data_IF_441908791017
#
_entry.id   IF_441908791017
#
_cell.length_a   1.000
_cell.length_b   1.000
_cell.length_c   1.000
_cell.angle_alpha   90.00
_cell.angle_beta   90.00
_cell.angle_gamma   90.00
#
_symmetry.space_group_name_H-M   'P 1'
#
loop_
_entity.id
_entity.type
_entity.pdbx_description
1 polymer ?
#
# COMPACT_ATOMS: atom_id res chain seq x y z
N UNK A 1 22.18 30.40 -5.23
CA UNK A 1 22.82 29.00 -5.30
C UNK A 1 21.57 27.87 -5.92
N UNK A 2 21.11 27.55 -6.99
CA UNK A 2 19.92 26.67 -7.10
C UNK A 2 19.87 25.51 -6.60
N UNK A 3 18.77 25.71 -5.65
CA UNK A 3 18.05 24.57 -5.22
C UNK A 3 17.23 23.58 -5.94
N UNK A 4 18.13 22.10 -6.39
CA UNK A 4 18.00 21.50 -7.47
C UNK A 4 16.16 21.47 -7.35
N UNK A 5 15.76 21.75 -8.43
CA UNK A 5 14.26 21.45 -8.66
C UNK A 5 13.41 20.46 -8.79
N UNK A 6 14.42 19.44 -7.95
CA UNK A 6 13.77 17.58 -8.78
C UNK A 6 13.35 17.37 -7.74
N UNK A 7 11.89 18.43 -6.65
CA UNK A 7 10.80 17.83 -6.03
C UNK A 7 9.65 17.00 -6.10
N UNK A 8 9.90 17.15 -7.54
CA UNK A 8 8.84 15.66 -8.22
C UNK A 8 9.00 14.38 -7.82
N UNK A 9 10.11 13.86 -7.63
CA UNK A 9 9.94 12.69 -7.37
C UNK A 9 9.95 12.05 -5.69
N UNK A 10 10.55 12.80 -4.77
CA UNK A 10 9.74 12.60 -3.31
C UNK A 10 8.33 13.19 -3.61
N UNK A 11 7.96 13.57 -3.35
CA UNK A 11 6.64 14.15 -3.67
C UNK A 11 5.91 13.28 -3.92
N UNK A 12 6.30 12.75 -5.37
CA UNK A 12 5.30 11.33 -5.87
C UNK A 12 5.35 10.29 -5.13
N UNK A 13 6.64 9.67 -4.52
CA UNK A 13 7.01 8.68 -3.56
C UNK A 13 6.05 9.00 -2.02
N UNK A 14 6.03 10.00 -1.59
CA UNK A 14 5.11 10.19 -0.57
C UNK A 14 3.73 10.43 -1.19
N UNK A 15 2.81 10.69 -2.64
CA UNK A 15 2.08 10.54 -2.27
C UNK A 15 1.48 8.81 -2.86
N UNK A 16 2.20 8.36 -3.36
CA UNK A 16 2.05 6.82 -3.42
C UNK A 16 2.05 6.38 -2.39
N UNK A 17 2.88 6.30 -1.01
CA UNK A 17 2.46 5.97 -0.21
C UNK A 17 1.52 6.18 1.02
N UNK A 18 0.75 7.51 0.59
CA UNK A 18 -0.40 7.60 1.01
C UNK A 18 -1.23 7.23 0.79
N UNK A 19 -1.48 7.07 -0.70
CA UNK A 19 -2.54 5.79 -1.08
C UNK A 19 -2.25 4.65 -0.91
N UNK A 20 -1.15 4.31 -0.77
CA UNK A 20 -1.00 2.98 -0.45
C UNK A 20 -1.62 2.51 1.40
N UNK A 21 -1.86 3.39 1.86
CA UNK A 21 -2.24 3.49 3.46
C UNK A 21 -3.83 3.61 3.48
N UNK A 22 -4.25 3.78 2.00
CA UNK A 22 -5.89 3.63 2.24
C UNK A 22 -6.14 1.68 1.91
N UNK A 23 -5.57 0.89 1.62
CA UNK A 23 -5.67 -0.28 1.47
C UNK A 23 -5.47 -0.84 3.07
N UNK A 24 -6.12 -1.63 3.61
CA UNK A 24 -6.04 -2.47 4.57
C UNK A 24 -5.03 -3.20 4.45
N UNK A 25 -4.23 -3.03 5.98
CA UNK A 25 -2.66 -3.95 5.82
C UNK A 25 -3.82 -5.13 6.01
N UNK A 26 -2.97 -6.63 5.53
CA UNK A 26 -3.38 -7.53 5.76
C UNK A 26 -2.90 -7.94 7.15
N UNK A 27 -3.59 -7.69 8.23
CA UNK A 27 -3.60 -8.24 9.54
C UNK A 27 -3.49 -10.05 9.52
N UNK A 28 -1.68 -10.37 9.50
CA UNK A 28 -2.01 -12.06 9.99
C UNK A 28 -3.12 -11.88 10.81
N UNK A 29 -4.12 -12.37 10.83
CA UNK A 29 -5.31 -12.98 11.98
C UNK A 29 -3.91 -14.63 12.11
N UNK A 30 -3.68 -14.18 13.04
CA UNK A 30 -2.79 -15.72 13.73
C UNK A 30 -4.36 -16.46 14.25
N UNK A 31 -4.96 -16.95 13.16
CA UNK A 31 -6.33 -18.13 13.75
C UNK A 31 -5.67 -19.02 15.42
N UNK A 32 -6.49 -18.77 16.42
CA UNK A 32 -6.24 -19.75 17.38
C UNK A 32 -6.69 -21.05 17.21
N UNK A 33 -5.71 -22.07 16.49
CA UNK A 33 -5.48 -22.92 16.21
C UNK A 33 -4.52 -23.53 15.52
N UNK A 34 -3.53 -22.68 14.44
CA UNK A 34 -2.33 -23.32 14.29
C UNK A 34 -1.54 -23.84 15.79
N UNK A 35 -1.26 -24.64 15.92
CA UNK A 35 -0.29 -25.35 16.79
C UNK A 35 0.65 -26.06 15.72
N UNK A 36 1.79 -25.07 15.92
CA UNK A 36 2.75 -25.05 15.22
C UNK A 36 3.95 -26.46 16.18
N UNK A 37 3.58 -27.12 16.42
CA UNK A 37 4.31 -28.39 16.76
C UNK A 37 5.79 -28.21 17.17
N UNK A 38 5.69 -27.49 18.24
CA UNK A 38 7.36 -27.36 19.04
C UNK A 38 6.80 -28.27 20.16
N UNK A 39 6.82 -29.12 21.06
CA UNK A 39 7.12 -29.98 22.09
C UNK A 39 8.38 -28.80 23.13
N UNK A 40 8.03 -27.85 23.81
CA UNK A 40 8.86 -27.92 24.81
C UNK A 40 8.11 -27.83 26.33
N UNK A 41 7.51 -28.54 27.35
CA UNK A 41 7.34 -28.30 28.22
C UNK A 41 7.72 -27.38 29.35
N UNK A 42 6.95 -26.44 29.91
CA UNK A 42 7.56 -25.13 30.39
C UNK A 42 5.93 -24.57 31.49
N UNK A 43 5.60 -24.95 32.10
CA UNK A 43 4.37 -24.84 32.86
C UNK A 43 4.48 -24.16 34.09
N UNK A 44 4.04 -22.78 34.17
CA UNK A 44 3.90 -22.10 34.76
C UNK A 44 2.29 -21.40 35.06
N UNK A 45 1.61 -21.86 36.19
CA UNK A 45 0.22 -20.79 36.32
C UNK A 45 0.21 -19.75 36.43
N UNK A 46 -1.32 -19.17 36.26
CA UNK A 46 -1.84 -18.06 36.49
C UNK A 46 -3.36 -17.79 35.87
N UNK A 47 -4.40 -18.21 36.59
CA UNK A 47 -5.99 -18.53 36.74
C UNK A 47 -6.51 -17.52 36.13
N UNK A 48 -7.62 -17.38 36.03
CA UNK A 48 -9.29 -16.02 36.23
C UNK A 48 -9.01 -15.15 35.51
N UNK A 49 -10.19 -14.63 34.42
CA UNK A 49 -11.55 -15.37 34.89
C UNK A 49 -12.39 -15.52 33.56
N UNK A 50 -13.42 -16.28 33.34
CA UNK A 50 -14.12 -15.80 32.29
C UNK A 50 -15.35 -14.21 32.37
N UNK A 51 -15.54 -14.20 31.27
CA UNK A 51 -17.14 -13.43 31.15
C UNK A 51 -17.75 -14.34 29.73
N UNK A 52 -18.80 -14.71 30.07
CA UNK A 52 -19.45 -15.40 29.26
C UNK A 52 -21.21 -14.59 29.62
N UNK A 53 -21.89 -13.91 28.98
CA UNK A 53 -23.07 -13.44 28.99
C UNK A 53 -23.36 -12.67 27.75
N UNK A 54 -24.35 -13.61 26.68
CA UNK A 54 -25.50 -13.88 26.53
C UNK A 54 -26.29 -12.60 26.64
N UNK A 55 -27.45 -11.87 25.96
CA UNK A 55 -28.26 -12.38 24.53
C UNK A 55 -28.77 -10.90 24.47
N UNK A 56 -29.22 -10.93 22.95
CA UNK A 56 -30.54 -12.04 22.38
C UNK A 56 -30.75 -11.05 21.15
N UNK A 57 -31.49 -12.00 20.18
CA UNK A 57 -32.15 -11.87 18.75
C UNK A 57 -31.84 -10.65 17.28
N UNK A 58 -31.92 -11.10 16.46
CA UNK A 58 -33.00 -12.00 15.64
C UNK A 58 -32.35 -12.56 14.59
N UNK A 59 -32.81 -13.69 14.21
CA UNK A 59 -34.15 -13.91 13.10
C UNK A 59 -32.47 -15.46 11.70
N UNK A 60 -32.06 -15.73 11.82
CA UNK A 60 -32.04 -16.80 10.83
C UNK A 60 -33.15 -16.39 9.64
N UNK A 61 -32.84 -16.84 8.48
CA UNK A 61 -33.36 -17.57 7.35
C UNK A 61 -32.52 -18.09 6.53
N UNK A 62 -32.16 -19.57 6.78
CA UNK A 62 -31.43 -20.10 5.81
C UNK A 62 -32.59 -21.09 4.72
N UNK A 63 -32.67 -21.08 3.74
CA UNK A 63 -33.23 -21.35 3.06
C UNK A 63 -32.37 -21.45 1.68
N UNK A 64 -31.76 -22.99 1.06
CA UNK A 64 -31.77 -23.12 -0.32
C UNK A 64 -30.20 -22.64 -1.17
N UNK A 65 -29.36 -23.31 -1.13
CA UNK A 65 -28.56 -23.35 -2.45
C UNK A 65 -26.93 -24.39 -2.09
N UNK A 66 -27.24 -25.19 -2.36
CA UNK A 66 -26.25 -26.39 -3.08
C UNK A 66 -24.51 -25.98 -2.61
N UNK A 67 -24.10 -26.95 -2.17
CA UNK A 67 -22.88 -27.53 -2.02
C UNK A 67 -22.01 -27.44 -2.95
N UNK A 68 -21.32 -26.53 -3.55
CA UNK A 68 -20.43 -26.65 -4.75
C UNK A 68 -19.86 -25.52 -4.82
N UNK A 69 -17.94 -26.26 -4.47
CA UNK A 69 -16.90 -24.73 -4.45
C UNK A 69 -17.28 -22.96 -3.92
N UNK A 70 -17.16 -23.48 -2.69
CA UNK A 70 -16.99 -22.11 -2.01
C UNK A 70 -15.16 -21.43 -1.86
N UNK A 71 -14.43 -21.63 -2.54
CA UNK A 71 -12.84 -20.85 -2.65
C UNK A 71 -13.27 -19.20 -3.04
N UNK A 72 -14.25 -19.34 -1.86
CA UNK A 72 -14.70 -17.23 -2.05
C UNK A 72 -13.29 -16.85 -1.88
N UNK A 73 -12.79 -16.17 -2.73
CA UNK A 73 -12.19 -15.11 -2.88
C UNK A 73 -12.75 -13.98 -2.63
N UNK A 74 -12.87 -13.33 -1.56
CA UNK A 74 -13.65 -12.17 -0.88
C UNK A 74 -12.79 -10.76 -1.55
N UNK A 75 -13.60 -10.78 -2.85
CA UNK A 75 -13.69 -9.49 -3.60
C UNK A 75 -13.06 -8.14 -2.42
N UNK A 76 -11.85 -8.03 -2.81
CA UNK A 76 -11.45 -7.19 -1.49
C UNK A 76 -12.37 -5.68 -2.26
N UNK A 77 -12.75 -5.23 -1.68
CA UNK A 77 -14.37 -3.83 -2.01
C UNK A 77 -12.76 -3.11 -1.99
N UNK A 78 -12.83 -2.52 -2.94
CA UNK A 78 -11.54 -0.96 -3.13
C UNK A 78 -12.17 0.47 -2.83
N UNK A 79 -11.86 0.77 -1.54
CA UNK A 79 -12.38 1.77 -1.31
C UNK A 79 -12.83 3.13 -1.75
N UNK A 80 -13.86 3.45 -2.13
CA UNK A 80 -14.14 4.67 -3.22
C UNK A 80 -12.72 5.81 -3.01
N UNK A 81 -12.51 6.16 -1.58
CA UNK A 81 -11.74 6.98 -1.61
C UNK A 81 -10.22 6.31 -2.31
N UNK A 82 -9.46 5.05 -2.47
CA UNK A 82 -8.31 4.55 -3.57
C UNK A 82 -8.51 5.23 -4.75
N UNK A 83 -10.00 5.22 -5.32
CA UNK A 83 -9.78 5.11 -6.72
C UNK A 83 -9.09 6.75 -6.92
N UNK A 84 -10.54 7.56 -5.86
CA UNK A 84 -10.12 9.27 -6.24
C UNK A 84 -8.95 9.75 -6.13
N UNK A 85 -7.99 8.97 -4.68
CA UNK A 85 -6.66 9.10 -4.51
C UNK A 85 -5.72 9.27 -5.69
N UNK A 86 -6.26 7.44 -6.37
CA UNK A 86 -5.50 6.87 -7.60
C UNK A 86 -5.33 8.05 -8.70
N UNK A 87 -6.28 8.58 -9.26
CA UNK A 87 -6.56 9.72 -10.07
C UNK A 87 -5.86 11.03 -9.61
N UNK A 88 -6.03 11.59 -8.28
CA UNK A 88 -5.29 12.43 -7.96
C UNK A 88 -3.91 12.46 -8.59
N UNK A 89 -3.29 11.40 -8.24
CA UNK A 89 -1.72 10.80 -8.06
C UNK A 89 -1.48 10.98 -9.37
N UNK A 90 -2.33 10.26 -10.30
CA UNK A 90 -2.22 10.00 -11.83
C UNK A 90 -1.55 11.79 -12.75
N UNK A 91 -3.16 12.73 -12.19
CA UNK A 91 -3.13 13.68 -12.89
C UNK A 91 -2.16 14.77 -12.31
N UNK A 92 -1.26 14.98 -10.92
CA UNK A 92 -0.30 15.26 -10.42
C UNK A 92 0.96 14.89 -10.90
N UNK A 93 1.31 13.94 -11.08
CA UNK A 93 2.60 12.91 -11.21
C UNK A 93 2.66 12.32 -12.65
N UNK A 94 1.84 12.21 -13.10
CA UNK A 94 2.17 10.77 -14.20
C UNK A 94 1.33 11.25 -15.60
N UNK A 95 0.37 11.80 -15.92
CA UNK A 95 -0.35 12.53 -16.74
C UNK A 95 0.86 13.21 -17.82
N UNK A 96 0.82 12.86 -19.34
CA UNK A 96 1.46 14.07 -19.80
C UNK A 96 1.21 15.34 -19.90
N UNK A 97 1.77 16.04 -19.39
CA UNK A 97 1.66 17.62 -19.01
C UNK A 97 1.42 17.72 -17.88
N UNK A 98 1.46 16.79 -16.71
CA UNK A 98 1.35 17.31 -15.15
C UNK A 98 2.15 18.20 -14.51
N UNK A 99 1.74 19.23 -13.31
CA UNK A 99 2.66 20.10 -12.87
C UNK A 99 3.87 19.93 -12.27
N UNK A 100 3.33 18.40 -11.85
CA UNK A 100 4.70 17.83 -11.49
C UNK A 100 5.06 16.24 -11.85
N UNK A 101 5.57 16.60 -13.52
CA UNK A 101 5.36 14.89 -14.21
C UNK A 101 6.45 14.38 -13.63
N UNK A 102 6.98 13.55 -13.22
CA UNK A 102 7.74 12.23 -12.45
C UNK A 102 8.15 11.83 -14.20
N UNK A 103 9.84 11.87 -14.26
CA UNK A 103 10.06 11.04 -15.94
C UNK A 103 9.89 9.39 -15.39
N UNK A 104 9.37 8.78 -16.16
CA UNK A 104 8.81 7.50 -16.05
C UNK A 104 8.89 6.77 -17.40
N UNK A 105 9.02 5.87 -17.82
CA UNK A 105 9.35 5.12 -19.23
C UNK A 105 7.63 4.47 -19.78
N UNK A 106 7.76 4.68 -20.81
CA UNK A 106 6.35 4.24 -21.62
C UNK A 106 5.22 3.24 -20.58
N UNK A 107 6.59 2.02 -20.53
CA UNK A 107 6.36 1.00 -20.04
C UNK A 107 5.05 1.12 -18.77
N UNK A 108 5.79 2.11 -18.07
CA UNK A 108 5.20 2.13 -16.35
C UNK A 108 4.20 2.57 -16.57
N UNK A 109 4.42 4.09 -17.71
CA UNK A 109 3.03 4.74 -18.03
C UNK A 109 1.81 4.40 -18.39
N UNK A 110 2.24 2.94 -19.79
CA UNK A 110 1.12 2.14 -19.88
C UNK A 110 0.32 1.36 -19.08
N UNK A 111 1.12 0.78 -17.94
CA UNK A 111 0.58 -0.08 -17.04
C UNK A 111 0.09 1.23 -15.82
N UNK A 112 0.09 1.82 -15.86
CA UNK A 112 -0.87 2.92 -15.08
C UNK A 112 -2.11 3.24 -15.68
N UNK A 113 -1.99 3.44 -16.96
CA UNK A 113 -3.39 3.81 -18.04
C UNK A 113 -3.63 2.86 -18.05
N UNK A 114 -3.67 1.53 -18.05
CA UNK A 114 -4.36 0.21 -17.92
C UNK A 114 -5.43 0.08 -17.02
N UNK A 115 -5.21 0.76 -15.84
CA UNK A 115 -5.71 0.36 -14.86
C UNK A 115 -6.83 1.71 -14.14
N UNK A 116 -6.12 2.82 -14.67
CA UNK A 116 -7.24 4.01 -14.55
C UNK A 116 -7.86 4.40 -15.46
N UNK A 117 -7.54 4.17 -16.72
CA UNK A 117 -8.62 4.58 -17.62
C UNK A 117 -9.78 3.32 -17.71
N UNK A 118 -9.92 2.03 -17.27
CA UNK A 118 -10.88 1.01 -17.01
C UNK A 118 -11.64 1.59 -16.09
N UNK A 119 -13.26 2.22 -16.70
CA UNK A 119 -14.37 2.15 -15.92
C UNK A 119 -14.74 1.43 -14.94
N UNK A 120 -14.91 0.92 -12.97
CA UNK A 120 -15.23 -0.23 -12.99
C UNK A 120 -14.03 -1.08 -12.51
N UNK A 121 -12.58 -0.89 -12.75
CA UNK A 121 -11.90 -1.62 -12.85
C UNK A 121 -11.13 -1.62 -11.13
N UNK A 122 -11.16 -2.70 -10.55
CA UNK A 122 -10.48 -2.18 -8.96
C UNK A 122 -9.23 -1.81 -8.82
N UNK A 123 -8.68 -0.78 -8.51
CA UNK A 123 -8.05 -0.13 -8.11
C UNK A 123 -6.58 -1.02 -7.10
N UNK A 124 -5.76 -1.36 -7.60
CA UNK A 124 -4.74 -2.21 -6.72
C UNK A 124 -3.81 -1.72 -6.21
N UNK A 125 -3.34 -1.54 -4.88
CA UNK A 125 -2.59 -0.80 -4.10
C UNK A 125 -0.81 -0.96 -4.55
N UNK A 126 -1.18 -1.82 -5.60
CA UNK A 126 0.50 -1.73 -6.89
C UNK A 126 0.06 -1.63 -7.65
N UNK A 127 -0.48 -0.70 -8.14
CA UNK A 127 -0.69 0.37 -9.16
C UNK A 127 0.16 1.38 -9.90
N UNK A 128 1.15 1.55 -8.89
CA UNK A 128 1.98 2.73 -8.95
C UNK A 128 3.15 2.27 -9.02
N UNK A 129 3.30 0.44 -8.58
CA UNK A 129 4.66 -0.09 -8.32
C UNK A 129 5.80 0.15 -9.40
N UNK A 130 5.65 0.10 -10.21
CA UNK A 130 6.73 0.44 -11.66
C UNK A 130 7.42 1.71 -11.51
N UNK A 131 6.43 2.32 -11.29
CA UNK A 131 6.44 4.06 -11.54
C UNK A 131 7.33 4.51 -10.14
N UNK A 132 6.97 3.75 -8.95
CA UNK A 132 7.89 3.94 -7.99
C UNK A 132 9.32 3.18 -8.25
N UNK A 133 9.49 1.83 -8.52
CA UNK A 133 10.51 1.59 -8.87
C UNK A 133 11.62 2.41 -9.79
N UNK A 134 11.42 2.99 -11.05
CA UNK A 134 11.52 3.62 -11.58
C UNK A 134 12.19 4.63 -10.91
N UNK A 135 11.25 5.20 -10.17
CA UNK A 135 11.41 7.24 -9.65
C UNK A 135 12.46 6.84 -8.48
N UNK A 136 12.67 5.69 -7.54
CA UNK A 136 13.41 5.12 -6.57
C UNK A 136 14.72 4.85 -7.09
N UNK A 137 14.76 4.52 -8.19
CA UNK A 137 16.30 4.49 -9.19
C UNK A 137 17.05 5.18 -9.90
N UNK A 138 15.90 6.20 -10.51
CA UNK A 138 16.79 7.65 -10.98
C UNK A 138 17.14 8.58 -9.43
N UNK A 139 16.24 8.78 -8.28
CA UNK A 139 16.34 9.34 -7.61
C UNK A 139 17.93 9.27 -6.46
N UNK A 140 17.92 7.66 -6.45
CA UNK A 140 19.37 7.47 -6.02
C UNK A 140 20.54 7.90 -6.73
N UNK A 141 20.00 7.36 -8.16
CA UNK A 141 21.66 7.27 -8.96
C UNK A 141 21.86 9.06 -9.14
N UNK A 142 20.73 9.77 -9.08
CA UNK A 142 21.00 10.76 -9.50
C UNK A 142 21.02 12.42 -8.05
N UNK A 143 19.85 12.71 -7.80
CA UNK A 143 19.64 13.85 -6.85
C UNK A 143 19.75 13.51 -5.38
N UNK A 144 19.72 12.10 -4.80
CA UNK A 144 20.43 11.82 -3.44
C UNK A 144 22.07 11.64 -3.71
N UNK A 145 22.42 10.77 -4.53
CA UNK A 145 23.87 11.31 -4.58
C UNK A 145 24.62 12.57 -4.89
N UNK A 146 24.04 13.06 -5.33
CA UNK A 146 24.78 14.97 -5.37
C UNK A 146 24.20 15.39 -3.91
N UNK A 147 22.99 15.38 -3.37
CA UNK A 147 22.60 15.40 -1.77
C UNK A 147 24.23 15.46 -0.77
N UNK A 148 24.17 13.88 -0.73
CA UNK A 148 25.38 13.58 0.03
C UNK A 148 26.36 14.46 0.08
N UNK A 149 26.58 14.42 -1.35
CA UNK A 149 28.29 15.59 -1.14
C UNK A 149 28.08 16.56 -1.70
N UNK A 150 26.77 17.39 -1.73
CA UNK A 150 26.30 18.53 -1.14
C UNK A 150 27.16 19.41 0.07
N UNK A 151 26.81 20.87 0.09
CA UNK A 151 27.13 21.36 1.57
C UNK A 151 26.61 20.73 2.66
N UNK A 152 24.91 20.97 1.97
CA UNK A 152 24.32 20.43 2.74
C UNK A 152 24.24 19.04 3.95
N UNK A 153 24.71 18.23 2.87
CA UNK A 153 24.45 16.54 3.05
C UNK A 153 26.22 16.74 3.99
N UNK A 154 27.33 17.41 3.84
CA UNK A 154 28.34 17.12 4.35
C UNK A 154 28.20 17.57 5.71
N UNK A 155 27.63 19.08 6.01
CA UNK A 155 26.81 19.67 7.41
C UNK A 155 26.42 18.47 8.02
N UNK A 156 25.14 18.02 7.51
CA UNK A 156 24.51 17.30 8.32
C UNK A 156 25.57 15.59 8.74
N UNK A 157 26.57 15.23 8.44
CA UNK A 157 27.02 14.39 8.47
C UNK A 157 27.94 14.82 9.64
N UNK A 158 28.66 16.24 9.28
CA UNK A 158 29.47 16.60 10.60
C UNK A 158 28.56 17.04 11.69
N UNK A 159 27.76 16.93 12.15
CA UNK A 159 26.35 17.07 13.08
C UNK A 159 26.50 15.64 13.73
N UNK A 160 26.65 14.61 13.10
CA UNK A 160 26.36 13.20 13.57
C UNK A 160 27.79 12.39 13.91
#
# INVERSE_FOLDING_TARGET
>A
MATEFAVEAPLFLIAVRDFKRLFPRRLKVRMPGQSSGKSSAGSWGGQLSSFVLNSASAETVIQGATPEESTGWVRQQVPAAAVDAALVVFHAFIKPGAPLQVNISSDALSAVLAVIQEPGRNVNKNVFDLAVNEVVSLFRGGPAARFWTSEHGRRLLALG
#
